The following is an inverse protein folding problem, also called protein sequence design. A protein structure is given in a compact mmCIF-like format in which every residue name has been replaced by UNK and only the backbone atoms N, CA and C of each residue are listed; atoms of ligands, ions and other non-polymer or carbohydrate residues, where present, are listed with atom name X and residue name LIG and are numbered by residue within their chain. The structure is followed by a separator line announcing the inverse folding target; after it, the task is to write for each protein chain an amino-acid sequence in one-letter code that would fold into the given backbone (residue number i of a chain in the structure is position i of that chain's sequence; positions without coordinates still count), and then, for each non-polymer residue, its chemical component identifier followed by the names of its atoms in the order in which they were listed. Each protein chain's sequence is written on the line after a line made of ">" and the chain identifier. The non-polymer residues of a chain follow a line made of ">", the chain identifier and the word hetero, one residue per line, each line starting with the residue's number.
data_IF_329428195286
#
_entry.id   IF_329428195286
#
_cell.length_a   1.000
_cell.length_b   1.000
_cell.length_c   1.000
_cell.angle_alpha   90.00
_cell.angle_beta   90.00
_cell.angle_gamma   90.00
#
_symmetry.space_group_name_H-M   'P 1'
#
loop_
_entity.id
_entity.type
_entity.pdbx_description
1 polymer ?
#
# COMPACT_ATOMS: atom_id res chain seq x y z
N UNK A 1 -19.51 23.39 17.48
CA UNK A 1 -18.78 22.14 17.65
C UNK A 1 -18.02 22.86 17.12
N UNK A 2 -16.49 22.72 17.52
CA UNK A 2 -15.14 22.49 17.10
C UNK A 2 -14.91 21.33 16.25
N UNK A 3 -15.61 21.26 14.92
CA UNK A 3 -14.89 20.32 13.90
C UNK A 3 -13.34 20.15 14.01
N UNK A 4 -12.97 19.32 14.74
CA UNK A 4 -11.27 18.91 14.77
C UNK A 4 -10.71 18.02 13.52
N UNK A 5 -10.36 18.85 12.68
CA UNK A 5 -10.39 18.09 11.29
C UNK A 5 -8.85 17.33 11.28
N UNK A 6 -8.48 15.91 11.00
CA UNK A 6 -7.21 15.57 11.10
C UNK A 6 -6.76 14.92 10.18
N UNK A 7 -5.34 15.32 9.28
CA UNK A 7 -5.01 15.48 7.56
C UNK A 7 -4.35 14.16 7.98
N UNK A 8 -4.45 13.50 7.37
CA UNK A 8 -3.51 12.40 6.91
C UNK A 8 -2.92 12.70 5.29
N UNK A 9 -1.33 11.73 5.59
CA UNK A 9 -0.48 12.09 4.57
C UNK A 9 -0.64 10.43 3.72
N UNK A 10 -1.23 10.30 2.61
CA UNK A 10 -1.28 9.17 1.93
C UNK A 10 -0.05 9.11 0.50
N UNK A 11 0.81 7.99 0.18
CA UNK A 11 1.70 7.69 -1.11
C UNK A 11 1.51 6.21 -0.88
N UNK A 12 1.09 6.56 -2.71
CA UNK A 12 1.13 5.45 -3.61
C UNK A 12 2.31 5.59 -4.38
N UNK A 13 3.59 4.47 -4.25
CA UNK A 13 4.46 4.79 -5.31
C UNK A 13 4.85 2.90 -6.06
N UNK A 14 4.85 3.29 -6.90
CA UNK A 14 5.37 2.06 -7.65
C UNK A 14 7.22 2.30 -7.59
N UNK A 15 8.23 1.60 -6.86
CA UNK A 15 9.45 1.99 -6.24
C UNK A 15 10.29 1.53 -7.14
N UNK A 16 9.96 0.63 -8.12
CA UNK A 16 10.70 -0.27 -8.94
C UNK A 16 12.46 -1.23 -8.26
N UNK A 17 11.93 -1.43 -7.41
CA UNK A 17 12.99 -2.13 -6.18
C UNK A 17 13.95 -1.62 -5.51
N UNK A 18 13.60 -2.06 -4.00
CA UNK A 18 14.60 -1.76 -3.15
C UNK A 18 15.57 -2.58 -2.71
N UNK A 19 16.23 -3.31 -3.08
CA UNK A 19 17.33 -4.10 -3.37
C UNK A 19 18.92 -2.87 -2.93
N UNK A 20 18.96 -2.06 -3.51
CA UNK A 20 20.04 -1.09 -2.61
C UNK A 20 19.99 -0.20 -1.94
N UNK A 21 20.72 -0.32 -1.19
CA UNK A 21 21.12 0.19 0.40
C UNK A 21 20.59 2.01 0.04
N UNK A 22 21.43 2.38 -0.89
CA UNK A 22 21.40 4.09 -1.22
C UNK A 22 19.93 4.55 -1.77
N UNK A 23 19.31 3.65 -2.06
CA UNK A 23 18.16 3.74 -2.70
C UNK A 23 16.98 3.54 -1.69
N UNK A 24 17.42 3.04 -0.73
CA UNK A 24 16.59 2.90 0.73
C UNK A 24 16.51 3.53 1.44
N UNK A 25 17.68 4.38 1.56
CA UNK A 25 18.02 5.51 2.35
C UNK A 25 16.98 6.64 2.37
N UNK A 26 17.74 6.99 0.74
CA UNK A 26 17.14 8.00 0.07
C UNK A 26 15.68 7.94 -0.20
N UNK A 27 14.96 6.54 -0.49
CA UNK A 27 13.43 7.02 0.16
C UNK A 27 12.73 6.97 1.36
N UNK A 28 13.52 6.45 2.16
CA UNK A 28 12.88 6.77 3.81
C UNK A 28 13.36 8.10 3.98
N UNK A 29 14.10 8.76 3.72
CA UNK A 29 14.34 10.10 4.22
C UNK A 29 13.14 10.69 2.95
N UNK A 30 12.74 10.50 2.32
CA UNK A 30 11.86 11.14 1.27
C UNK A 30 10.59 10.87 2.40
N UNK A 31 9.93 10.07 2.73
CA UNK A 31 8.82 9.52 3.58
C UNK A 31 8.78 10.60 4.55
N UNK A 32 10.23 10.31 5.30
CA UNK A 32 10.17 11.21 6.73
C UNK A 32 9.97 12.63 6.65
N UNK A 33 10.36 13.58 5.19
CA UNK A 33 10.17 14.63 5.22
C UNK A 33 8.97 15.14 4.41
N UNK A 34 8.12 14.00 4.15
CA UNK A 34 6.78 14.04 3.53
C UNK A 34 6.06 14.26 4.93
N UNK A 35 6.35 13.45 5.89
CA UNK A 35 5.35 13.00 6.80
C UNK A 35 3.94 11.87 6.60
N UNK A 36 4.84 11.48 5.90
CA UNK A 36 3.93 9.50 5.17
C UNK A 36 2.84 9.39 6.20
N UNK A 37 2.13 9.02 6.59
CA UNK A 37 1.43 8.51 7.21
C UNK A 37 1.04 7.10 6.61
N UNK A 38 0.31 6.69 5.95
CA UNK A 38 0.27 5.60 5.30
C UNK A 38 0.82 5.98 3.64
N UNK A 39 1.42 4.45 3.21
CA UNK A 39 2.58 4.03 2.51
C UNK A 39 2.30 2.91 1.70
N UNK A 40 1.74 3.18 0.44
CA UNK A 40 1.33 1.70 -0.09
C UNK A 40 2.86 1.99 -1.53
N UNK A 41 3.19 0.18 -1.34
CA UNK A 41 4.16 0.30 -2.51
C UNK A 41 4.05 -1.10 -3.29
N UNK A 42 4.68 -0.83 -4.62
CA UNK A 42 4.87 -1.49 -5.77
C UNK A 42 5.91 -2.17 -6.30
N UNK A 43 5.86 -2.93 -6.72
CA UNK A 43 7.48 -3.86 -7.55
C UNK A 43 8.44 -3.13 -6.62
N UNK A 44 8.34 -4.03 -5.56
CA UNK A 44 9.63 -3.40 -4.51
C UNK A 44 11.19 -4.49 -4.34
N UNK A 45 10.40 -5.80 -4.92
CA UNK A 45 11.09 -6.60 -5.71
C UNK A 45 12.10 -7.52 -4.39
N UNK A 46 11.17 -7.34 -3.41
CA UNK A 46 11.28 -8.06 -2.11
C UNK A 46 10.77 -9.44 -1.90
N UNK A 47 10.82 -10.09 -0.91
CA UNK A 47 10.01 -11.24 -0.61
C UNK A 47 9.83 -10.62 0.95
N UNK A 48 8.34 -11.27 1.18
CA UNK A 48 7.07 -10.75 1.82
C UNK A 48 7.69 -10.43 3.89
N UNK A 49 8.47 -11.35 4.01
CA UNK A 49 8.88 -11.41 5.52
C UNK A 49 10.18 -10.79 5.55
N UNK A 50 10.91 -10.21 4.90
CA UNK A 50 11.89 -9.17 5.69
C UNK A 50 11.73 -7.86 6.46
N UNK A 51 11.59 -8.38 7.92
CA UNK A 51 11.10 -6.49 8.59
C UNK A 51 12.67 -5.96 8.90
N UNK A 52 13.68 -6.40 8.43
CA UNK A 52 15.01 -5.89 9.01
C UNK A 52 15.54 -5.17 7.49
N UNK A 53 14.88 -5.78 6.50
CA UNK A 53 15.11 -5.08 5.25
C UNK A 53 13.84 -3.71 5.29
N UNK A 54 12.72 -3.71 5.52
CA UNK A 54 12.06 -2.96 5.52
C UNK A 54 12.48 -1.81 6.70
N UNK A 55 13.41 -2.32 7.89
CA UNK A 55 13.54 -0.89 8.66
C UNK A 55 14.88 -0.34 7.99
N UNK A 56 15.39 -0.85 6.79
CA UNK A 56 16.08 0.01 5.83
C UNK A 56 15.61 1.13 4.68
N UNK A 57 14.39 0.81 4.56
CA UNK A 57 13.89 2.28 3.72
C UNK A 57 12.39 2.55 4.45
N UNK A 58 11.80 1.90 5.61
CA UNK A 58 10.77 2.79 6.10
C UNK A 58 11.41 3.84 7.11
N UNK A 59 11.23 4.74 7.70
CA UNK A 59 11.10 5.45 8.47
C UNK A 59 10.49 5.14 10.15
N UNK A 60 10.85 5.25 11.55
CA UNK A 60 10.16 4.92 12.61
C UNK A 60 8.73 5.23 12.48
N UNK A 61 8.25 5.81 12.31
CA UNK A 61 7.08 6.35 12.17
C UNK A 61 5.55 5.38 11.30
N UNK A 62 6.34 4.52 10.62
CA UNK A 62 5.54 3.47 9.80
C UNK A 62 6.59 1.88 10.08
N UNK A 63 6.32 1.58 11.08
CA UNK A 63 6.45 0.73 12.00
C UNK A 63 6.28 -0.73 11.57
N UNK A 64 4.69 -0.54 11.32
CA UNK A 64 3.54 -1.59 11.31
C UNK A 64 3.18 -1.55 9.56
N UNK A 65 3.65 -2.62 9.29
CA UNK A 65 3.34 -2.71 7.64
C UNK A 65 2.83 -4.12 7.52
N UNK A 66 2.07 -4.40 6.34
CA UNK A 66 1.47 -5.96 5.52
C UNK A 66 2.60 -5.96 4.10
N UNK A 67 3.04 -7.01 3.52
CA UNK A 67 3.42 -7.07 2.63
C UNK A 67 2.47 -8.37 1.94
N UNK A 68 2.84 -8.29 0.43
CA UNK A 68 1.82 -9.57 -0.02
C UNK A 68 3.06 -9.79 -0.89
N UNK A 69 3.38 -11.37 -1.17
CA UNK A 69 3.94 -11.65 -2.18
C UNK A 69 3.29 -12.28 -3.56
N UNK A 70 3.84 -11.67 -4.69
CA UNK A 70 2.85 -12.01 -6.23
C UNK A 70 2.95 -13.35 -6.33
N UNK A 71 3.59 -14.13 -5.64
CA UNK A 71 3.85 -15.51 -5.91
C UNK A 71 2.59 -16.40 -5.62
N UNK A 72 2.05 -15.86 -4.09
CA UNK A 72 1.42 -16.62 -3.00
C UNK A 72 -0.14 -16.53 -3.34
N UNK A 73 -0.62 -15.80 -3.82
CA UNK A 73 -2.42 -15.67 -4.22
C UNK A 73 -2.33 -16.42 -5.26
N UNK A 74 -3.24 -17.51 -4.72
CA UNK A 74 -4.36 -18.58 -5.19
C UNK A 74 -5.54 -18.03 -5.18
N UNK A 75 -5.69 -16.94 -6.26
CA UNK A 75 -7.58 -16.68 -6.34
C UNK A 75 -7.55 -15.20 -6.59
N UNK A 76 -6.67 -14.55 -7.98
CA UNK A 76 -6.92 -13.70 -8.27
C UNK A 76 -6.37 -11.66 -7.95
N UNK A 77 -6.44 -11.97 -6.65
CA UNK A 77 -5.85 -10.83 -5.76
C UNK A 77 -4.36 -10.48 -5.91
N UNK A 78 -3.36 -11.12 -6.93
CA UNK A 78 -1.90 -10.29 -7.34
C UNK A 78 -2.14 -9.15 -7.31
N UNK A 79 -2.64 -7.92 -7.50
CA UNK A 79 -2.65 -6.58 -8.50
C UNK A 79 -3.14 -5.94 -7.13
N UNK A 80 -3.73 -5.98 -5.98
CA UNK A 80 -4.76 -5.35 -5.40
C UNK A 80 -4.45 -5.51 -3.96
N UNK A 81 -4.54 -4.31 -3.08
CA UNK A 81 -4.51 -4.31 -2.07
C UNK A 81 -5.18 -3.29 -1.25
N UNK A 82 -6.53 -3.87 -0.26
CA UNK A 82 -7.57 -2.92 0.36
C UNK A 82 -7.19 -2.74 1.64
N UNK A 83 -6.94 -1.85 2.50
CA UNK A 83 -7.06 -1.50 3.48
C UNK A 83 -8.07 -0.56 4.45
N UNK A 84 -8.77 -1.26 5.25
CA UNK A 84 -10.04 -0.62 5.47
C UNK A 84 -9.68 0.33 7.28
N UNK A 85 -9.76 1.59 6.87
CA UNK A 85 -9.35 2.37 8.33
C UNK A 85 -10.21 3.17 9.05
N UNK A 86 -10.63 2.82 10.49
CA UNK A 86 -11.88 3.31 11.23
C UNK A 86 -11.51 4.28 12.32
N UNK A 87 -12.45 5.64 12.32
CA UNK A 87 -11.86 6.36 13.03
C UNK A 87 -12.34 5.79 14.20
N UNK A 88 -10.83 6.07 15.36
CA UNK A 88 -11.71 5.98 16.77
C UNK A 88 -12.08 6.86 17.64
N UNK A 89 -12.36 8.00 17.12
CA UNK A 89 -12.88 9.25 17.79
C UNK A 89 -14.01 9.99 17.24
N UNK A 90 -14.99 8.94 15.98
CA UNK A 90 -16.33 8.69 15.19
C UNK A 90 -16.50 7.70 14.76
N UNK A 91 -17.43 7.92 13.89
CA UNK A 91 -18.27 6.56 13.11
C UNK A 91 -17.82 6.43 11.89
N UNK A 92 -16.67 7.36 11.24
CA UNK A 92 -16.25 7.22 9.95
C UNK A 92 -15.18 6.37 9.74
N UNK A 93 -15.59 5.30 8.69
CA UNK A 93 -13.95 4.97 7.82
C UNK A 93 -14.27 4.88 6.38
N UNK A 94 -12.98 4.94 6.37
CA UNK A 94 -12.97 4.49 4.83
C UNK A 94 -11.78 3.31 4.10
N UNK A 95 -11.92 3.41 2.98
CA UNK A 95 -11.02 2.13 2.59
C UNK A 95 -10.33 2.48 1.10
N UNK A 96 -9.14 2.17 1.57
CA UNK A 96 -8.43 2.50 0.62
C UNK A 96 -7.50 1.64 -0.65
N UNK A 97 -7.77 1.16 -1.67
CA UNK A 97 -7.42 0.24 -2.12
C UNK A 97 -6.45 0.62 -3.13
N UNK A 98 -5.40 0.00 -3.49
CA UNK A 98 -3.70 0.34 -3.97
C UNK A 98 -3.91 -0.57 -4.91
N UNK A 99 -3.78 -0.50 -6.40
CA UNK A 99 -3.88 -1.45 -7.54
C UNK A 99 -2.35 -0.92 -8.20
N UNK A 100 -1.87 -2.07 -8.66
CA UNK A 100 -0.86 -2.51 -9.75
C UNK A 100 -0.93 -3.17 -10.75
N UNK A 101 -1.85 -2.25 -11.91
CA UNK A 101 -2.23 -2.94 -13.37
C UNK A 101 -1.32 -3.81 -14.15
N UNK A 102 -1.63 -5.08 -14.36
CA UNK A 102 -0.65 -5.87 -15.37
C UNK A 102 0.10 -5.22 -16.15
N UNK A 103 1.28 -5.70 -16.43
CA UNK A 103 1.99 -5.30 -17.92
C UNK A 103 1.91 -6.09 -19.27
N UNK A 104 1.08 -6.88 -18.73
CA UNK A 104 1.00 -8.17 -20.22
C UNK A 104 -0.75 -7.43 -20.70
N UNK A 105 -1.12 -7.37 -21.87
CA UNK A 105 -2.29 -6.97 -22.21
C UNK A 105 -3.08 -7.71 -21.88
N UNK A 106 -2.68 -9.22 -22.15
CA UNK A 106 -3.84 -10.69 -22.06
C UNK A 106 -4.29 -10.89 -21.34
N UNK A 107 -3.66 -10.13 -20.06
CA UNK A 107 -4.14 -10.19 -18.17
C UNK A 107 -5.45 -9.36 -17.92
N UNK A 108 -5.56 -8.35 -19.07
CA UNK A 108 -6.06 -6.71 -18.98
C UNK A 108 -7.79 -7.17 -18.68
N UNK A 109 -8.17 -8.06 -19.41
CA UNK A 109 -9.71 -8.46 -18.96
C UNK A 109 -9.80 -9.00 -17.45
N UNK A 110 -9.28 -9.99 -17.58
CA UNK A 110 -9.16 -10.40 -16.16
C UNK A 110 -8.95 -9.65 -14.71
N UNK A 111 -8.17 -8.89 -14.93
CA UNK A 111 -7.74 -8.05 -13.71
C UNK A 111 -8.68 -7.05 -13.97
N UNK A 112 -9.47 -6.49 -14.81
CA UNK A 112 -10.86 -5.87 -14.71
C UNK A 112 -11.86 -6.41 -13.48
N UNK A 113 -12.25 -7.59 -14.44
CA UNK A 113 -12.94 -8.80 -13.14
C UNK A 113 -12.89 -8.82 -12.03
N UNK A 114 -11.61 -8.79 -11.96
CA UNK A 114 -11.15 -8.90 -10.43
C UNK A 114 -11.12 -7.80 -9.81
N UNK A 115 -10.80 -6.67 -10.27
CA UNK A 115 -11.46 -4.79 -9.93
C UNK A 115 -13.07 -4.90 -9.51
N UNK A 116 -13.76 -5.61 -10.31
CA UNK A 116 -14.88 -5.45 -10.22
C UNK A 116 -15.66 -6.29 -9.02
N UNK A 117 -15.29 -7.15 -9.09
CA UNK A 117 -15.32 -8.14 -7.88
C UNK A 117 -15.07 -7.57 -6.58
N UNK A 118 -13.37 -6.75 -6.56
CA UNK A 118 -13.40 -6.21 -5.31
C UNK A 118 -14.21 -4.25 -5.09
N UNK A 119 -14.47 -4.20 -6.07
CA UNK A 119 -15.39 -2.87 -5.55
C UNK A 119 -16.45 -3.24 -4.99
N UNK A 120 -17.08 -4.56 -5.45
CA UNK A 120 -18.74 -5.05 -4.49
C UNK A 120 -18.12 -5.81 -2.87
N UNK A 121 -16.58 -5.27 -2.31
CA UNK A 121 -16.65 -5.52 -1.02
C UNK A 121 -15.71 -4.36 -0.34
N UNK A 122 -15.50 -3.45 -0.86
CA UNK A 122 -15.66 -2.02 -0.57
C UNK A 122 -16.79 -1.58 0.29
N UNK A 123 -16.79 -1.24 1.34
CA UNK A 123 -17.81 -0.63 1.84
C UNK A 123 -17.37 0.22 2.66
N UNK A 124 -17.69 1.94 2.89
CA UNK A 124 -17.00 2.89 3.43
C UNK A 124 -18.34 3.46 3.92
N UNK A 125 -18.18 4.45 4.81
CA UNK A 125 -19.49 4.91 5.83
C UNK A 125 -19.60 6.74 6.07
#
# INVERSE_FOLDING_TARGET
>A
MNTSTVAFSLLSWNVQGLGDNDKCTTFRDTLTTARADIVYLQETKLRASDKLKARAFLPMSLNEFRCVDSADVRGGMQHTLTTMLSSTASDYNFAVTNVYAPADHRDSLSFLEDLEEIAGQIHGS
#
